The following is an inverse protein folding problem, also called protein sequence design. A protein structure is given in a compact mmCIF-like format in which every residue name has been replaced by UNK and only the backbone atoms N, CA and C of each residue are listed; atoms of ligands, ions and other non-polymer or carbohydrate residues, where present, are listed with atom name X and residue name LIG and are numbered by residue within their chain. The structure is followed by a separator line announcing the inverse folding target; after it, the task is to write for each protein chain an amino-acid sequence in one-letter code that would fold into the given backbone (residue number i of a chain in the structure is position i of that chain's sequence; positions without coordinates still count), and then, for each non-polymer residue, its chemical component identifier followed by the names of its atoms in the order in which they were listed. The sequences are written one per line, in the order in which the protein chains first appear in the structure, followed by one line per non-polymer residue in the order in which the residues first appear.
data_IF_183350827569
#
_entry.id   IF_183350827569
#
_cell.length_a   1.000
_cell.length_b   1.000
_cell.length_c   1.000
_cell.angle_alpha   90.00
_cell.angle_beta   90.00
_cell.angle_gamma   90.00
#
_symmetry.space_group_name_H-M   'P 1'
#
loop_
_entity.id
_entity.type
_entity.pdbx_description
1 polymer ?
#
# COMPACT_ATOMS: atom_id res chain seq x y z
N UNK A 1 -32.42 35.79 -7.59
CA UNK A 1 -33.40 34.89 -7.42
C UNK A 1 -32.34 34.10 -5.98
N UNK A 2 -33.10 34.45 -4.80
CA UNK A 2 -33.20 33.90 -3.32
C UNK A 2 -33.41 32.70 -3.08
N UNK A 3 -32.79 31.86 -1.66
CA UNK A 3 -32.79 30.67 -1.13
C UNK A 3 -34.12 30.15 -0.78
N UNK A 4 -33.58 28.66 -0.53
CA UNK A 4 -34.74 27.80 -0.48
C UNK A 4 -34.06 26.89 1.23
N UNK A 5 -34.85 27.65 2.37
CA UNK A 5 -35.21 27.61 3.19
C UNK A 5 -36.91 27.05 3.53
N UNK A 6 -36.82 25.62 3.65
CA UNK A 6 -38.00 25.22 3.93
C UNK A 6 -37.93 24.20 5.27
N UNK A 7 -38.65 25.14 6.46
CA UNK A 7 -38.54 24.68 7.90
C UNK A 7 -39.84 23.59 7.57
N UNK A 8 -39.92 22.38 7.89
CA UNK A 8 -41.36 21.99 8.46
C UNK A 8 -41.88 22.26 9.75
N UNK A 9 -42.89 22.48 9.95
CA UNK A 9 -44.16 22.98 10.73
C UNK A 9 -44.63 22.17 11.79
N UNK A 10 -44.50 22.38 12.84
CA UNK A 10 -45.19 21.67 13.86
C UNK A 10 -47.29 21.74 13.95
N UNK A 11 -47.68 20.36 13.97
CA UNK A 11 -49.09 20.13 14.32
C UNK A 11 -48.98 18.80 14.30
N UNK A 12 -49.80 18.07 14.97
CA UNK A 12 -50.73 17.87 16.03
C UNK A 12 -50.65 16.46 16.39
N UNK A 13 -51.63 15.96 17.27
CA UNK A 13 -52.39 16.36 18.69
C UNK A 13 -52.09 15.69 19.82
N UNK A 14 -51.92 16.05 21.38
CA UNK A 14 -52.20 15.43 22.10
C UNK A 14 -53.18 14.33 22.40
N UNK A 15 -52.45 13.21 22.68
CA UNK A 15 -53.54 12.01 23.28
C UNK A 15 -53.29 11.32 24.25
N UNK A 16 -54.09 12.01 25.67
CA UNK A 16 -53.85 11.09 27.16
C UNK A 16 -53.79 9.87 27.01
N UNK A 17 -52.87 8.78 27.63
CA UNK A 17 -53.74 7.40 28.22
C UNK A 17 -52.71 7.21 29.29
N UNK A 18 -53.78 7.07 30.15
CA UNK A 18 -52.60 7.08 31.65
C UNK A 18 -52.49 5.54 31.90
N UNK A 19 -51.59 4.84 31.96
CA UNK A 19 -51.22 3.32 32.72
C UNK A 19 -50.46 2.65 31.38
N UNK A 20 -48.92 2.59 31.62
CA UNK A 20 -48.23 1.38 31.91
C UNK A 20 -46.88 1.91 32.86
N UNK A 21 -46.63 1.00 33.63
CA UNK A 21 -45.99 1.08 34.87
C UNK A 21 -44.54 0.23 34.66
N UNK A 22 -44.00 0.89 33.52
CA UNK A 22 -42.57 -0.02 33.88
C UNK A 22 -41.44 1.12 33.69
N UNK A 23 -40.32 1.70 34.47
CA UNK A 23 -39.61 1.99 34.19
C UNK A 23 -38.46 1.34 33.36
N UNK A 24 -37.58 2.08 32.62
CA UNK A 24 -36.02 1.57 32.14
C UNK A 24 -35.50 2.01 32.97
N UNK A 25 -34.85 0.47 33.01
CA UNK A 25 -33.91 -0.05 34.30
C UNK A 25 -32.44 0.42 33.36
N UNK A 26 -32.11 2.06 34.02
CA UNK A 26 -30.77 2.58 33.51
C UNK A 26 -29.48 1.43 34.57
N UNK A 27 -28.70 1.20 33.82
CA UNK A 27 -27.79 0.02 34.15
C UNK A 27 -26.36 0.91 34.03
N UNK A 28 -27.03 1.58 35.54
CA UNK A 28 -25.44 2.50 36.46
C UNK A 28 -24.28 1.42 36.82
N UNK A 29 -23.47 1.55 36.06
CA UNK A 29 -21.97 0.84 35.98
C UNK A 29 -21.52 1.44 36.92
N UNK A 30 -21.10 0.99 38.34
CA UNK A 30 -20.21 2.04 39.39
C UNK A 30 -18.66 2.16 39.09
N UNK A 31 -18.12 3.32 39.04
CA UNK A 31 -17.34 3.81 38.76
C UNK A 31 -16.30 3.46 40.56
N UNK A 32 -15.41 2.97 39.99
CA UNK A 32 -13.94 2.25 41.14
C UNK A 32 -13.50 1.42 41.42
N UNK A 33 -12.83 1.25 40.06
CA UNK A 33 -11.49 0.36 40.23
C UNK A 33 -10.43 0.53 38.99
N UNK A 34 -8.66 1.12 39.70
CA UNK A 34 -7.85 1.52 39.28
C UNK A 34 -7.63 0.45 37.77
N UNK A 35 -7.52 0.69 36.70
CA UNK A 35 -6.90 -0.54 35.91
C UNK A 35 -5.91 -0.79 36.43
N UNK A 36 -6.17 -2.35 35.98
CA UNK A 36 -5.08 -3.16 36.09
C UNK A 36 -4.09 -3.34 34.96
N UNK A 37 -2.62 -3.07 35.45
CA UNK A 37 -1.63 -3.11 34.94
C UNK A 37 -1.69 -3.91 33.76
N UNK A 38 -1.79 -3.63 32.40
CA UNK A 38 -2.24 -4.32 31.30
C UNK A 38 -0.64 -4.92 31.33
N UNK A 39 -0.15 -6.58 31.34
CA UNK A 39 0.76 -7.30 30.85
C UNK A 39 1.17 -6.83 29.79
N UNK A 40 2.68 -6.22 29.75
CA UNK A 40 3.50 -5.71 28.40
C UNK A 40 3.16 -6.80 27.49
N UNK A 41 2.45 -6.77 26.25
CA UNK A 41 2.52 -7.58 24.89
C UNK A 41 4.42 -8.07 24.86
N UNK A 42 5.04 -8.85 24.50
CA UNK A 42 5.73 -9.16 24.29
C UNK A 42 6.12 -9.05 22.98
N UNK A 43 7.47 -8.81 23.15
CA UNK A 43 7.99 -8.10 21.75
C UNK A 43 7.92 -8.56 20.71
N UNK A 44 7.24 -8.39 19.53
CA UNK A 44 6.64 -8.78 18.32
C UNK A 44 7.82 -8.83 17.18
N UNK A 45 8.83 -9.51 17.58
CA UNK A 45 10.36 -9.20 17.13
C UNK A 45 10.16 -10.65 15.73
N UNK A 46 9.45 -11.04 15.61
CA UNK A 46 9.40 -12.15 14.36
C UNK A 46 8.87 -11.21 13.23
N UNK A 47 9.63 -10.86 12.33
CA UNK A 47 9.20 -9.77 11.16
C UNK A 47 8.84 -10.77 9.69
N UNK A 48 8.70 -11.99 10.30
CA UNK A 48 8.80 -13.46 8.90
C UNK A 48 7.14 -13.59 9.26
N UNK A 49 6.61 -13.20 8.28
CA UNK A 49 5.09 -13.60 7.97
C UNK A 49 5.42 -15.21 7.49
N UNK A 50 4.64 -15.81 8.05
CA UNK A 50 4.71 -17.56 7.45
C UNK A 50 3.49 -17.57 6.06
N UNK A 51 4.57 -17.64 5.26
CA UNK A 51 4.61 -19.03 3.94
C UNK A 51 3.56 -20.08 4.35
N UNK A 52 2.56 -20.20 3.58
CA UNK A 52 2.01 -21.48 3.52
C UNK A 52 2.22 -22.38 2.43
N UNK A 53 2.71 -23.64 2.45
CA UNK A 53 2.88 -24.62 1.47
C UNK A 53 1.95 -24.62 0.52
N UNK A 54 2.23 -25.09 -0.91
CA UNK A 54 0.74 -25.14 -1.44
C UNK A 54 -0.19 -26.49 -1.62
N UNK A 55 0.19 -27.54 -0.82
CA UNK A 55 -0.71 -28.19 -0.64
C UNK A 55 -1.97 -28.30 -0.39
N UNK A 56 -2.26 -27.14 0.57
CA UNK A 56 -3.43 -26.84 0.80
C UNK A 56 -4.39 -25.99 -0.52
N UNK A 57 -4.26 -25.99 -1.58
CA UNK A 57 -5.15 -25.00 -2.34
C UNK A 57 -4.68 -24.97 -3.84
N UNK A 58 -4.54 -26.44 -3.58
CA UNK A 58 -4.72 -27.38 -5.24
C UNK A 58 -6.48 -27.89 -5.47
N UNK A 59 -7.29 -26.14 -5.36
CA UNK A 59 -8.95 -26.37 -6.05
C UNK A 59 -9.09 -26.75 -7.55
N UNK A 60 -8.74 -28.01 -7.79
CA UNK A 60 -8.58 -28.43 -9.71
C UNK A 60 -9.89 -27.50 -9.67
N UNK A 61 -10.67 -26.89 -11.21
CA UNK A 61 -11.19 -26.20 -11.73
C UNK A 61 -12.34 -27.64 -11.75
N UNK A 62 -13.51 -27.32 -10.71
CA UNK A 62 -14.68 -28.30 -10.69
C UNK A 62 -14.94 -28.30 -12.34
N UNK A 63 -14.51 -29.14 -13.42
CA UNK A 63 -15.13 -29.91 -14.33
C UNK A 63 -16.61 -30.65 -14.06
N UNK A 64 -17.73 -30.57 -14.02
CA UNK A 64 -18.73 -30.94 -13.72
C UNK A 64 -19.07 -32.04 -14.66
N UNK A 65 -18.47 -33.33 -14.22
CA UNK A 65 -18.42 -34.68 -14.69
C UNK A 65 -20.12 -35.62 -14.16
N UNK A 66 -20.61 -34.94 -14.97
CA UNK A 66 -22.30 -35.47 -14.57
C UNK A 66 -22.66 -36.44 -15.50
N UNK A 67 -22.34 -37.57 -15.59
CA UNK A 67 -22.47 -38.80 -16.19
C UNK A 67 -24.38 -38.55 -16.83
N UNK A 68 -25.10 -38.55 -17.94
CA UNK A 68 -26.30 -38.69 -18.19
C UNK A 68 -26.79 -38.54 -19.89
N UNK A 69 -27.02 -39.28 -20.09
CA UNK A 69 -27.60 -39.78 -21.42
C UNK A 69 -28.27 -38.50 -22.21
N UNK A 70 -27.72 -38.46 -23.30
CA UNK A 70 -29.22 -37.53 -24.19
C UNK A 70 -28.95 -36.14 -24.97
N UNK A 71 -29.14 -37.03 -26.04
CA UNK A 71 -29.20 -35.60 -27.37
C UNK A 71 -29.01 -34.30 -27.30
N UNK A 72 -28.51 -33.85 -29.13
CA UNK A 72 -28.19 -33.19 -30.02
C UNK A 72 -29.15 -31.82 -29.86
N UNK A 73 -28.43 -30.70 -29.18
CA UNK A 73 -28.48 -29.48 -29.88
C UNK A 73 -27.95 -27.76 -29.69
N UNK A 74 -27.24 -27.54 -30.94
CA UNK A 74 -26.76 -26.32 -30.89
C UNK A 74 -26.09 -25.55 -30.16
N UNK A 75 -24.85 -25.01 -30.28
CA UNK A 75 -24.39 -23.29 -29.97
C UNK A 75 -25.10 -22.17 -29.38
N UNK A 76 -24.23 -21.88 -28.49
CA UNK A 76 -24.15 -20.75 -28.16
C UNK A 76 -23.24 -20.28 -27.01
N UNK A 77 -21.40 -19.83 -27.13
CA UNK A 77 -20.53 -20.27 -26.29
C UNK A 77 -20.63 -18.59 -25.17
N UNK A 78 -20.25 -19.82 -24.02
CA UNK A 78 -19.50 -18.65 -22.87
C UNK A 78 -18.41 -18.75 -22.83
N UNK A 79 -17.69 -18.21 -23.42
CA UNK A 79 -16.43 -18.05 -23.51
C UNK A 79 -15.63 -17.61 -22.56
N UNK A 80 -15.17 -18.65 -21.49
CA UNK A 80 -14.57 -18.19 -20.17
C UNK A 80 -13.36 -17.20 -21.13
N UNK A 81 -13.34 -15.90 -18.85
CA UNK A 81 -11.87 -14.95 -19.32
C UNK A 81 -11.11 -16.01 -19.36
N UNK A 82 -10.59 -17.08 -18.54
CA UNK A 82 -9.27 -17.33 -18.67
C UNK A 82 -8.47 -18.01 -20.34
N UNK A 83 -9.50 -17.64 -21.49
CA UNK A 83 -8.87 -18.02 -22.54
C UNK A 83 -7.98 -16.65 -23.22
N UNK A 84 -7.76 -15.86 -22.43
CA UNK A 84 -7.06 -14.03 -22.83
C UNK A 84 -5.87 -14.29 -22.12
N UNK A 85 -5.60 -14.53 -20.71
CA UNK A 85 -4.41 -14.67 -19.91
C UNK A 85 -3.07 -14.88 -21.07
N UNK A 86 -1.82 -14.60 -21.00
CA UNK A 86 -0.54 -15.25 -21.53
C UNK A 86 -0.53 -16.38 -20.10
N UNK A 87 0.44 -17.38 -21.19
CA UNK A 87 1.11 -18.33 -19.69
C UNK A 87 1.93 -17.71 -18.90
N UNK A 88 2.32 -17.46 -19.05
CA UNK A 88 3.89 -16.41 -18.20
C UNK A 88 2.87 -15.34 -16.87
N UNK A 89 1.68 -14.86 -17.50
CA UNK A 89 0.71 -13.99 -16.39
C UNK A 89 -0.27 -15.29 -15.47
N UNK A 90 -0.41 -16.33 -16.11
CA UNK A 90 -1.18 -17.19 -15.02
C UNK A 90 -0.38 -17.54 -14.18
N UNK A 91 0.76 -17.93 -14.90
CA UNK A 91 1.48 -19.05 -13.52
C UNK A 91 2.21 -17.81 -12.52
N UNK A 92 2.39 -16.51 -12.69
CA UNK A 92 2.24 -15.11 -11.99
C UNK A 92 1.42 -15.52 -10.65
N UNK A 93 -0.30 -15.57 -11.17
CA UNK A 93 -1.43 -15.27 -10.68
C UNK A 93 -1.38 -16.55 -9.25
N UNK A 94 -0.71 -17.71 -10.40
CA UNK A 94 -0.90 -19.02 -9.30
C UNK A 94 0.15 -18.98 -7.94
N UNK A 95 1.67 -17.64 -8.60
CA UNK A 95 2.55 -17.80 -7.46
C UNK A 95 2.10 -16.79 -6.35
N UNK A 96 1.68 -15.80 -6.95
CA UNK A 96 0.77 -14.82 -5.96
C UNK A 96 -0.21 -15.30 -5.01
N UNK A 97 -1.42 -16.33 -5.24
CA UNK A 97 -2.16 -16.77 -4.64
C UNK A 97 -1.48 -17.01 -3.10
N UNK A 98 -0.08 -18.14 -3.36
CA UNK A 98 0.69 -19.09 -2.18
C UNK A 98 1.25 -17.80 -1.53
N UNK A 99 1.29 -16.51 -1.97
CA UNK A 99 2.23 -15.41 -0.95
C UNK A 99 1.05 -14.96 0.07
N UNK A 100 -0.55 -15.29 -0.35
CA UNK A 100 -1.57 -14.15 0.38
C UNK A 100 -1.94 -15.49 1.61
N UNK A 101 -1.49 -14.63 2.99
CA UNK A 101 -1.76 -15.71 4.79
C UNK A 101 -3.24 -16.58 4.42
N UNK A 102 -3.46 -17.74 5.42
CA UNK A 102 -4.32 -18.10 5.45
C UNK A 102 -5.04 -17.04 6.60
N UNK A 103 -6.52 -16.89 6.33
CA UNK A 103 -7.24 -16.69 7.86
C UNK A 103 -7.27 -17.69 8.42
N UNK A 104 -6.52 -17.33 9.57
CA UNK A 104 -6.92 -18.85 10.79
C UNK A 104 -6.80 -17.56 12.12
N UNK A 105 -8.44 -18.35 13.22
CA UNK A 105 -8.54 -17.95 14.40
C UNK A 105 -7.47 -17.44 14.89
N UNK A 106 -6.66 -18.26 15.13
CA UNK A 106 -5.04 -17.69 16.01
C UNK A 106 -4.63 -16.84 15.22
N UNK A 107 -4.46 -15.49 14.25
CA UNK A 107 -4.04 -14.66 14.26
C UNK A 107 -4.49 -13.63 14.76
N UNK A 108 -3.67 -12.51 15.40
CA UNK A 108 -4.29 -11.36 15.89
C UNK A 108 -3.70 -10.48 15.05
N UNK A 109 -4.32 -9.33 15.19
CA UNK A 109 -4.27 -7.95 15.08
C UNK A 109 -2.58 -7.55 14.60
N UNK A 110 -2.24 -7.10 14.07
CA UNK A 110 -0.44 -6.81 13.59
C UNK A 110 0.15 -7.93 13.35
N UNK A 111 -0.27 -8.86 13.14
CA UNK A 111 0.58 -10.19 12.31
C UNK A 111 0.68 -10.31 11.26
N UNK A 112 -0.17 -10.05 10.19
CA UNK A 112 -0.35 -10.10 9.08
C UNK A 112 -0.31 -8.49 8.06
N UNK A 113 0.55 -7.97 8.39
CA UNK A 113 1.10 -7.40 7.36
C UNK A 113 0.78 -5.85 8.06
N UNK A 114 1.90 -4.74 8.54
CA UNK A 114 1.62 -3.64 8.77
C UNK A 114 3.04 -2.65 8.09
N UNK A 115 1.92 -2.06 7.08
CA UNK A 115 2.24 -1.01 6.29
C UNK A 115 3.01 0.40 6.32
N UNK A 116 3.71 1.02 6.52
CA UNK A 116 3.62 2.39 6.56
C UNK A 116 4.18 3.08 5.25
N UNK A 117 3.39 4.00 5.02
CA UNK A 117 3.46 5.06 3.92
C UNK A 117 4.08 6.28 4.14
N UNK A 118 5.05 6.97 3.54
CA UNK A 118 6.00 7.51 3.81
C UNK A 118 5.95 8.63 2.69
N UNK A 119 5.09 9.97 2.57
CA UNK A 119 5.09 10.69 1.80
C UNK A 119 3.52 11.59 2.27
N UNK A 120 3.12 12.44 1.41
CA UNK A 120 2.30 13.46 1.66
C UNK A 120 2.61 15.18 2.38
N UNK A 121 2.82 15.93 1.36
CA UNK A 121 2.93 17.59 1.72
C UNK A 121 1.93 18.01 1.63
N UNK A 122 1.82 19.02 2.15
CA UNK A 122 0.89 20.23 2.18
C UNK A 122 -0.56 20.09 0.95
N UNK A 123 0.37 19.97 -0.72
CA UNK A 123 -0.64 20.02 -1.34
C UNK A 123 -0.89 18.67 -2.17
N UNK A 124 -0.47 17.32 -1.92
CA UNK A 124 0.35 16.21 -1.94
C UNK A 124 -0.54 15.26 -1.25
N UNK A 125 -2.09 15.28 -0.65
CA UNK A 125 -2.39 14.53 0.55
C UNK A 125 -3.33 13.15 -0.36
N UNK A 126 -3.66 13.28 -1.08
CA UNK A 126 -4.26 11.85 -2.03
C UNK A 126 -3.53 11.29 -2.43
N UNK A 127 -2.27 11.30 -2.65
CA UNK A 127 -1.24 10.02 -3.07
C UNK A 127 -0.88 9.05 -1.70
N UNK A 128 -0.26 9.86 -0.82
CA UNK A 128 -0.63 8.52 0.23
C UNK A 128 -1.43 7.91 1.01
N UNK A 129 -2.92 8.64 0.55
CA UNK A 129 -3.93 8.13 1.36
C UNK A 129 -4.49 6.79 0.23
N UNK A 130 -4.58 6.88 -1.17
CA UNK A 130 -4.64 5.94 -2.08
C UNK A 130 -3.24 4.79 -1.91
N UNK A 131 -2.14 4.84 -1.35
CA UNK A 131 -1.79 3.92 -1.04
C UNK A 131 -1.41 2.84 0.02
N UNK A 132 -1.94 3.69 1.14
CA UNK A 132 -1.95 3.51 2.36
C UNK A 132 -3.98 2.49 2.52
N UNK A 133 -4.47 3.21 1.83
CA UNK A 133 -5.76 2.74 1.86
C UNK A 133 -6.10 1.63 1.03
N UNK A 134 -5.17 0.92 -0.05
CA UNK A 134 -4.83 -0.28 -1.15
C UNK A 134 -3.86 -0.60 0.08
N UNK A 135 -3.10 -1.04 1.08
CA UNK A 135 -2.45 -1.73 1.22
C UNK A 135 -3.71 -2.41 2.38
N UNK A 136 -4.45 -1.43 3.30
CA UNK A 136 -5.70 -1.76 4.20
C UNK A 136 -6.64 -2.57 3.37
N UNK A 137 -7.36 -2.72 2.00
CA UNK A 137 -8.37 -3.11 1.26
C UNK A 137 -8.03 -4.29 1.03
N UNK A 138 -6.07 -4.41 0.45
CA UNK A 138 -5.37 -5.80 0.19
C UNK A 138 -5.89 -6.97 1.18
N UNK A 139 -6.01 -6.26 2.65
CA UNK A 139 -5.46 -7.16 3.76
C UNK A 139 -4.40 -6.91 4.78
N UNK A 140 -3.68 -6.11 4.47
CA UNK A 140 -2.83 -5.60 5.95
C UNK A 140 -3.71 -5.30 7.34
N UNK A 141 -2.91 -5.68 8.22
CA UNK A 141 -3.64 -5.54 9.32
C UNK A 141 -4.16 -3.81 10.52
N UNK A 142 -2.73 -3.53 9.19
CA UNK A 142 -2.41 -1.95 10.41
C UNK A 142 -1.73 -1.44 9.29
N UNK A 143 -2.29 -0.15 8.41
CA UNK A 143 -1.85 0.95 7.39
C UNK A 143 -1.74 1.86 7.57
N UNK A 144 -0.47 2.27 7.88
CA UNK A 144 0.29 3.72 8.94
C UNK A 144 0.53 4.34 7.83
N UNK A 145 -0.10 5.90 8.09
CA UNK A 145 0.76 6.91 7.08
C UNK A 145 1.44 8.09 8.10
N UNK A 146 2.78 8.52 7.29
CA UNK A 146 3.67 9.07 7.93
C UNK A 146 4.22 10.53 6.74
N UNK A 147 3.23 11.68 7.64
CA UNK A 147 2.75 12.49 6.75
C UNK A 147 3.29 14.09 7.44
N UNK A 148 3.03 15.07 6.11
CA UNK A 148 3.06 17.06 7.21
C UNK A 148 2.29 16.49 7.68
N UNK A 149 1.93 17.56 8.72
CA UNK A 149 0.34 18.08 9.86
C UNK A 149 -0.63 18.29 8.78
N UNK A 150 -0.29 19.45 7.85
CA UNK A 150 -1.56 19.84 7.07
C UNK A 150 -2.07 18.67 6.17
N UNK A 151 -1.14 18.08 5.97
CA UNK A 151 -1.25 16.62 5.39
C UNK A 151 -2.80 15.79 5.88
N UNK A 152 -1.94 15.40 6.97
CA UNK A 152 -2.51 14.30 8.40
C UNK A 152 -4.06 14.89 8.73
N UNK A 153 -4.58 16.14 8.96
CA UNK A 153 -5.73 16.53 8.89
C UNK A 153 -6.58 16.35 7.80
N UNK A 154 -6.08 16.17 6.70
CA UNK A 154 -6.92 15.92 5.46
C UNK A 154 -6.76 14.52 5.63
N UNK A 155 -5.67 13.91 5.36
CA UNK A 155 -5.93 12.17 5.10
C UNK A 155 -7.25 11.48 6.44
N UNK A 156 -6.98 12.43 7.45
CA UNK A 156 -7.59 11.69 8.69
C UNK A 156 -8.89 11.33 8.31
N UNK A 157 -9.70 12.70 7.65
CA UNK A 157 -10.97 12.68 7.62
C UNK A 157 -11.49 11.44 6.26
N UNK A 158 -10.76 11.67 5.25
CA UNK A 158 -10.74 10.64 3.98
C UNK A 158 -11.20 8.71 5.04
N UNK A 159 -10.46 8.55 6.06
CA UNK A 159 -10.83 7.00 6.42
C UNK A 159 -10.16 7.19 8.12
N UNK A 160 -10.97 6.93 9.23
CA UNK A 160 -10.94 6.56 10.13
C UNK A 160 -9.95 5.34 10.26
N UNK A 161 -9.93 4.59 9.57
CA UNK A 161 -9.22 3.03 9.37
C UNK A 161 -7.74 3.17 9.77
N UNK A 162 -7.14 4.42 8.84
CA UNK A 162 -5.31 4.76 8.51
C UNK A 162 -5.13 5.50 9.77
N UNK A 163 -3.56 5.05 10.54
CA UNK A 163 -3.07 5.67 11.24
C UNK A 163 -2.09 6.61 10.75
N UNK A 164 -2.73 7.74 11.30
CA UNK A 164 -1.57 8.98 10.10
C UNK A 164 -0.86 9.54 11.67
N UNK A 165 0.67 9.58 11.26
CA UNK A 165 1.99 9.92 12.26
C UNK A 165 1.74 11.45 11.73
N UNK A 166 1.65 12.70 11.96
CA UNK A 166 2.49 13.85 11.27
C UNK A 166 3.70 13.99 11.86
N UNK A 167 4.74 13.65 11.40
CA UNK A 167 5.96 13.76 11.76
C UNK A 167 6.74 14.44 10.33
N UNK A 168 6.39 14.19 8.90
CA UNK A 168 7.15 15.03 8.36
C UNK A 168 7.22 16.51 8.02
N UNK A 169 7.79 16.93 7.97
CA UNK A 169 8.07 18.65 7.90
C UNK A 169 8.43 18.97 6.27
N UNK A 170 7.92 20.36 5.72
CA UNK A 170 8.45 20.65 4.39
C UNK A 170 9.73 21.67 5.42
N UNK A 171 10.34 22.19 4.48
CA UNK A 171 11.64 23.12 5.23
C UNK A 171 10.55 24.42 5.46
N UNK A 172 9.73 25.14 4.66
CA UNK A 172 8.94 26.32 4.99
C UNK A 172 7.96 26.64 6.15
N UNK A 173 7.90 25.07 6.73
CA UNK A 173 7.08 24.58 8.00
C UNK A 173 8.31 24.41 9.49
N UNK A 174 9.42 24.22 8.88
CA UNK A 174 10.03 23.72 9.98
C UNK A 174 10.36 24.64 11.29
N UNK A 175 10.31 24.35 12.21
CA UNK A 175 10.82 25.27 13.16
C UNK A 175 12.54 24.97 13.20
N UNK A 176 13.07 26.01 13.77
CA UNK A 176 14.63 26.27 13.98
C UNK A 176 15.21 24.77 14.52
N UNK A 177 14.70 23.98 15.64
CA UNK A 177 15.14 23.14 16.32
C UNK A 177 14.77 21.99 15.16
N UNK A 178 13.78 21.98 14.40
CA UNK A 178 13.68 20.68 13.51
C UNK A 178 14.37 20.55 12.31
N UNK A 179 15.47 19.64 12.67
CA UNK A 179 16.55 19.34 11.73
C UNK A 179 16.12 17.80 11.03
N UNK A 180 16.98 18.02 9.79
CA UNK A 180 16.55 16.39 9.05
C UNK A 180 16.89 15.18 10.20
N UNK A 181 17.95 15.16 10.89
CA UNK A 181 17.64 14.07 11.89
C UNK A 181 17.14 13.94 12.56
N UNK A 182 16.75 15.22 13.57
CA UNK A 182 15.46 15.01 14.42
C UNK A 182 14.23 14.46 13.97
N UNK A 183 13.84 14.98 13.00
CA UNK A 183 12.92 14.69 12.06
C UNK A 183 12.74 13.18 12.05
N UNK A 184 13.76 12.30 11.07
CA UNK A 184 14.18 11.25 11.01
C UNK A 184 14.18 10.15 11.95
N UNK A 185 14.71 10.71 13.17
CA UNK A 185 14.93 9.69 14.56
C UNK A 185 13.51 9.68 15.17
N UNK A 186 12.44 10.45 14.92
CA UNK A 186 11.10 10.10 15.21
C UNK A 186 10.54 9.08 14.48
N UNK A 187 10.82 9.36 13.31
CA UNK A 187 10.43 8.07 12.09
C UNK A 187 11.33 6.82 12.21
N UNK A 188 12.43 6.47 12.39
CA UNK A 188 12.96 5.78 12.85
C UNK A 188 12.77 4.80 14.34
N UNK A 189 12.66 5.84 15.40
CA UNK A 189 12.27 4.87 16.28
C UNK A 189 10.55 4.04 16.11
N UNK A 190 10.14 4.36 15.25
CA UNK A 190 8.75 3.36 14.56
C UNK A 190 9.30 2.36 13.68
N UNK A 191 10.33 2.29 12.90
CA UNK A 191 10.34 1.15 12.22
C UNK A 191 10.29 -0.20 12.61
N UNK A 192 10.30 -0.40 13.92
CA UNK A 192 9.89 -1.90 14.78
C UNK A 192 8.54 -2.06 14.30
N UNK A 193 7.72 -1.31 14.46
CA UNK A 193 6.55 -1.58 13.84
C UNK A 193 6.20 -2.16 12.79
N UNK A 194 6.46 -1.48 11.63
CA UNK A 194 6.25 -2.29 10.35
C UNK A 194 6.65 -3.12 9.68
N UNK A 195 5.99 -3.96 8.75
CA UNK A 195 6.84 -5.36 7.96
C UNK A 195 7.93 -4.45 6.97
N UNK A 196 6.72 -3.41 6.19
CA UNK A 196 7.41 -2.71 5.38
C UNK A 196 7.03 -1.38 5.07
N UNK A 197 8.16 -0.23 4.46
CA UNK A 197 7.51 0.61 4.06
C UNK A 197 7.62 1.09 2.30
N UNK A 198 6.70 2.24 2.30
CA UNK A 198 6.56 2.53 0.98
C UNK A 198 6.74 3.90 1.44
N UNK A 199 7.37 4.56 0.19
CA UNK A 199 8.44 5.54 -0.24
C UNK A 199 7.71 6.81 -0.91
N UNK A 200 7.44 7.85 -1.07
CA UNK A 200 7.26 9.15 -1.82
C UNK A 200 5.98 9.21 -2.66
N UNK A 201 4.63 8.52 -2.03
CA UNK A 201 3.31 8.91 -2.83
C UNK A 201 3.25 10.11 -1.82
N UNK A 202 3.18 11.28 -2.82
CA UNK A 202 2.75 12.86 -2.70
C UNK A 202 4.06 13.77 -1.46
N UNK A 203 5.12 12.85 -1.46
CA UNK A 203 6.22 13.22 -1.15
C UNK A 203 6.72 14.54 -0.97
N UNK A 204 6.62 15.05 -2.32
CA UNK A 204 7.14 16.03 -3.15
C UNK A 204 8.58 16.33 -2.97
N UNK A 205 9.39 17.16 -3.60
CA UNK A 205 11.00 17.87 -3.61
C UNK A 205 11.65 18.52 -2.85
N UNK A 206 11.28 18.65 -1.54
CA UNK A 206 11.64 19.63 -0.52
C UNK A 206 12.65 18.90 -0.42
N UNK A 207 13.71 19.99 -0.16
CA UNK A 207 15.32 18.90 0.48
C UNK A 207 14.97 18.21 1.89
N UNK A 208 14.65 18.93 2.46
CA UNK A 208 14.64 18.60 4.16
C UNK A 208 13.26 17.37 4.04
N UNK A 209 12.46 16.82 3.82
CA UNK A 209 11.74 15.99 3.46
C UNK A 209 12.30 14.83 2.79
N UNK A 210 13.00 14.98 1.66
CA UNK A 210 13.94 14.14 1.05
C UNK A 210 14.81 13.71 2.41
N UNK A 211 16.08 14.54 2.86
CA UNK A 211 16.78 14.14 3.76
C UNK A 211 16.16 13.09 5.02
N UNK A 212 15.75 13.61 5.38
CA UNK A 212 14.87 12.91 5.74
C UNK A 212 14.48 11.33 5.82
N UNK A 213 14.06 11.12 4.76
CA UNK A 213 13.37 10.21 3.97
C UNK A 213 15.17 9.13 3.16
N UNK A 214 15.64 9.87 3.14
CA UNK A 214 17.07 9.70 2.83
C UNK A 214 18.12 8.63 4.50
N UNK A 215 17.57 9.10 5.33
CA UNK A 215 18.16 8.89 6.93
C UNK A 215 17.36 7.66 7.08
N UNK A 216 15.80 7.96 7.08
CA UNK A 216 15.05 6.32 6.82
C UNK A 216 15.06 5.40 6.44
N UNK A 217 15.72 5.26 5.12
CA UNK A 217 15.98 4.42 4.39
C UNK A 217 17.12 4.00 4.91
N UNK A 218 18.37 4.43 4.79
CA UNK A 218 19.47 3.97 5.44
C UNK A 218 19.43 2.96 6.29
N UNK A 219 18.24 3.66 7.36
CA UNK A 219 18.16 2.94 8.63
C UNK A 219 17.54 1.71 8.75
N UNK A 220 16.35 1.94 8.39
CA UNK A 220 15.24 0.99 7.47
C UNK A 220 16.04 -0.47 6.80
N UNK A 221 16.95 -0.24 5.95
CA UNK A 221 18.30 -1.32 5.42
C UNK A 221 18.88 -1.73 6.03
N UNK A 222 19.53 -1.04 6.92
CA UNK A 222 20.35 -1.75 7.89
C UNK A 222 19.50 -2.68 8.65
N UNK A 223 18.20 -2.31 9.13
CA UNK A 223 17.69 -3.58 9.97
C UNK A 223 16.97 -4.46 8.66
N UNK A 224 17.12 -4.38 7.55
CA UNK A 224 16.58 -5.26 6.49
C UNK A 224 15.03 -5.37 6.16
N UNK A 225 14.12 -3.91 7.00
CA UNK A 225 12.75 -3.86 6.42
C UNK A 225 12.65 -3.60 4.62
N UNK A 226 12.10 -4.18 4.65
CA UNK A 226 11.33 -4.32 2.78
C UNK A 226 10.87 -2.50 2.76
N UNK A 227 10.94 -2.47 1.35
CA UNK A 227 10.98 -1.28 1.13
C UNK A 227 10.17 -1.04 -0.50
N UNK A 228 9.30 -0.18 -0.38
CA UNK A 228 8.78 0.36 -2.22
C UNK A 228 9.04 1.38 -2.43
N UNK A 229 9.73 1.96 -3.48
CA UNK A 229 9.85 3.33 -3.74
C UNK A 229 8.90 4.02 -4.99
N UNK A 230 8.32 4.73 -5.21
CA UNK A 230 7.53 5.17 -6.11
C UNK A 230 7.35 6.79 -6.33
N UNK A 231 6.60 7.28 -7.32
CA UNK A 231 6.92 8.81 -7.60
C UNK A 231 8.70 9.74 -7.06
N UNK A 232 8.17 10.75 -6.13
CA UNK A 232 9.12 11.52 -5.25
C UNK A 232 9.85 10.77 -4.57
N UNK A 233 9.55 9.46 -4.34
CA UNK A 233 10.86 8.54 -3.52
C UNK A 233 11.94 7.88 -4.47
N UNK A 234 11.65 7.91 -5.76
CA UNK A 234 12.16 7.10 -6.98
C UNK A 234 13.62 8.68 -6.84
N UNK A 235 13.18 9.87 -6.70
CA UNK A 235 13.99 10.88 -6.83
C UNK A 235 15.36 10.25 -5.74
N UNK A 236 15.09 9.71 -4.59
CA UNK A 236 16.50 9.36 -3.68
C UNK A 236 17.08 8.17 -4.38
N UNK A 237 16.45 7.14 -5.03
CA UNK A 237 17.20 5.97 -5.84
C UNK A 237 17.95 7.05 -6.98
N UNK A 238 17.64 7.96 -7.49
CA UNK A 238 18.01 8.93 -8.49
C UNK A 238 19.28 9.26 -8.38
N UNK A 239 18.92 10.50 -7.62
CA UNK A 239 19.94 11.71 -6.68
C UNK A 239 21.15 10.63 -5.88
N UNK A 240 20.75 9.69 -5.14
CA UNK A 240 21.40 8.64 -3.91
C UNK A 240 20.92 7.30 -3.81
N UNK A 241 21.78 7.17 -5.46
CA UNK A 241 21.81 5.28 -5.41
C UNK A 241 22.16 4.38 -4.50
N UNK A 242 22.84 5.01 -3.47
CA UNK A 242 23.93 4.07 -2.57
C UNK A 242 22.60 3.94 -1.91
N UNK A 243 21.65 4.44 -1.54
CA UNK A 243 20.46 4.30 -0.57
C UNK A 243 19.66 3.16 -0.95
N UNK A 244 19.68 2.39 -2.41
CA UNK A 244 19.12 1.10 -2.70
C UNK A 244 19.98 0.18 -3.46
N UNK A 245 21.08 0.53 -3.95
CA UNK A 245 21.93 0.15 -5.13
C UNK A 245 22.40 -1.41 -3.49
N UNK A 246 22.32 -2.59 -4.14
CA UNK A 246 22.49 -3.99 -4.02
C UNK A 246 21.29 -4.17 -2.95
N UNK A 247 20.34 -3.35 -2.46
CA UNK A 247 19.39 -4.22 -1.60
C UNK A 247 18.05 -4.50 -2.29
N UNK A 248 18.10 -5.83 -1.91
CA UNK A 248 16.73 -7.11 -3.06
C UNK A 248 15.58 -6.93 -2.72
N UNK A 249 15.61 -6.59 -1.00
CA UNK A 249 14.80 -6.15 -0.70
C UNK A 249 13.79 -4.99 -0.86
N UNK A 250 14.51 -4.13 -2.14
CA UNK A 250 13.83 -3.01 -2.55
C UNK A 250 13.18 -3.24 -3.63
N UNK A 251 12.01 -2.54 -3.93
CA UNK A 251 10.88 -2.72 -5.28
C UNK A 251 11.32 -0.83 -5.78
N UNK A 252 11.25 -0.51 -6.51
CA UNK A 252 11.24 0.58 -7.88
C UNK A 252 9.96 0.75 -8.75
N UNK A 253 9.14 1.66 -8.42
CA UNK A 253 8.03 1.76 -9.29
C UNK A 253 7.43 2.45 -10.55
N UNK A 254 9.06 3.19 -11.39
CA UNK A 254 8.77 3.78 -12.11
C UNK A 254 8.22 3.68 -13.69
N UNK A 255 7.49 5.17 -13.61
CA UNK A 255 6.64 4.81 -15.23
C UNK A 255 8.00 4.81 -16.18
N UNK A 256 7.03 5.66 -17.13
CA UNK A 256 8.06 5.53 -18.06
C UNK A 256 9.09 6.93 -18.33
N UNK A 257 8.88 7.99 -18.04
CA UNK A 257 9.33 9.24 -17.60
C UNK A 257 10.24 8.83 -16.05
N UNK A 258 9.93 8.59 -15.22
CA UNK A 258 10.81 8.77 -13.80
C UNK A 258 11.73 7.44 -14.04
N UNK A 259 11.40 6.46 -15.13
CA UNK A 259 12.60 4.95 -15.39
C UNK A 259 13.23 5.75 -16.30
N UNK A 260 12.83 6.34 -17.69
CA UNK A 260 14.08 6.71 -18.19
C UNK A 260 15.05 8.19 -17.04
N UNK A 261 14.62 8.42 -16.46
CA UNK A 261 15.34 9.58 -15.58
C UNK A 261 16.35 9.18 -14.79
N UNK A 262 15.70 7.59 -14.55
CA UNK A 262 17.00 6.75 -13.13
C UNK A 262 17.82 5.97 -14.09
N UNK A 263 17.55 5.81 -15.76
CA UNK A 263 18.50 5.26 -16.44
C UNK A 263 19.33 5.69 -17.01
N UNK A 264 18.77 7.64 -16.88
CA UNK A 264 20.48 8.51 -17.35
C UNK A 264 21.16 8.46 -16.25
N UNK A 265 20.51 8.79 -14.63
CA UNK A 265 21.61 8.77 -13.56
C UNK A 265 22.22 7.74 -13.59
N UNK A 266 22.02 6.12 -13.95
CA UNK A 266 23.05 4.69 -14.06
C UNK A 266 23.47 5.27 -15.03
N UNK A 267 23.83 5.96 -16.25
CA UNK A 267 24.61 5.94 -17.42
C UNK A 267 24.05 5.15 -18.15
N UNK A 268 23.01 4.32 -17.96
CA UNK A 268 22.25 3.54 -18.98
C UNK A 268 21.01 4.78 -20.04
N UNK A 269 21.74 4.22 -21.44
CA UNK A 269 20.74 5.02 -22.51
C UNK A 269 19.22 4.32 -22.43
N UNK A 270 18.47 4.89 -22.23
CA UNK A 270 16.96 4.19 -22.36
C UNK A 270 16.98 3.75 -24.13
N UNK A 271 17.24 4.32 -24.93
CA UNK A 271 17.23 4.17 -26.41
C UNK A 271 17.76 2.99 -27.01
N UNK A 272 18.81 2.53 -26.40
CA UNK A 272 19.52 1.61 -26.75
C UNK A 272 18.84 -0.16 -26.68
N UNK A 273 17.67 0.13 -25.85
CA UNK A 273 17.00 -0.82 -25.97
C UNK A 273 16.38 -1.65 -27.03
N UNK A 274 16.64 -2.98 -27.93
CA UNK A 274 15.85 -3.43 -28.36
C UNK A 274 14.49 -4.48 -28.41
N UNK A 275 14.81 -5.01 -27.54
CA UNK A 275 13.65 -6.14 -26.99
C UNK A 275 12.80 -5.43 -25.69
N UNK A 276 11.60 -6.06 -25.48
CA UNK A 276 10.51 -5.35 -24.56
C UNK A 276 10.95 -6.23 -23.19
N UNK A 277 11.33 -5.17 -21.65
CA UNK A 277 11.77 -5.71 -20.69
C UNK A 277 13.31 -5.72 -20.69
N UNK A 278 14.47 -5.28 -21.78
CA UNK A 278 15.42 -5.22 -21.26
C UNK A 278 16.47 -4.15 -20.38
N UNK A 279 15.73 -3.26 -20.54
CA UNK A 279 15.87 -1.87 -20.15
C UNK A 279 15.73 -1.91 -18.35
N UNK A 280 14.52 -2.48 -18.03
CA UNK A 280 14.15 -3.17 -16.74
C UNK A 280 15.35 -4.09 -16.22
N UNK A 281 15.73 -4.45 -16.69
CA UNK A 281 16.74 -5.62 -16.30
C UNK A 281 18.25 -4.92 -16.26
N UNK A 282 18.57 -4.09 -17.30
CA UNK A 282 19.63 -3.30 -16.79
C UNK A 282 19.71 -2.65 -15.44
N UNK A 283 18.50 -1.67 -15.77
CA UNK A 283 18.73 -0.67 -14.70
C UNK A 283 18.55 -1.75 -13.31
N UNK A 284 17.63 -2.75 -12.94
CA UNK A 284 17.59 -3.76 -11.76
C UNK A 284 19.51 -4.16 -11.51
N UNK A 285 19.90 -4.56 -12.83
CA UNK A 285 21.27 -4.85 -13.05
C UNK A 285 22.47 -4.21 -12.19
N UNK A 286 22.40 -2.93 -12.58
CA UNK A 286 23.22 -1.60 -12.46
C UNK A 286 22.48 -1.56 -10.94
N UNK A 287 21.51 -1.70 -10.27
CA UNK A 287 21.69 -1.29 -9.33
C UNK A 287 21.97 -2.11 -8.08
N UNK A 288 22.01 -3.40 -8.21
CA UNK A 288 22.50 -4.79 -8.22
C UNK A 288 21.64 -5.58 -7.37
N UNK A 289 20.75 -5.49 -8.29
CA UNK A 289 19.64 -6.91 -8.07
C UNK A 289 18.36 -6.43 -7.03
N UNK A 290 18.24 -5.25 -7.14
CA UNK A 290 16.79 -4.12 -6.47
C UNK A 290 15.84 -4.44 -7.44
N UNK A 291 14.49 -4.51 -7.22
CA UNK A 291 13.66 -5.23 -7.91
C UNK A 291 13.21 -4.06 -8.90
N UNK A 292 12.80 -4.24 -10.21
CA UNK A 292 12.09 -3.24 -10.83
C UNK A 292 10.97 -3.15 -11.57
N UNK A 293 9.81 -2.59 -11.06
CA UNK A 293 8.75 -2.88 -11.59
C UNK A 293 8.19 -1.81 -12.67
N UNK A 294 8.89 -1.65 -13.63
CA UNK A 294 8.47 -0.57 -15.08
C UNK A 294 7.23 -0.69 -15.29
N UNK A 295 6.53 0.64 -15.09
CA UNK A 295 4.93 0.85 -15.13
C UNK A 295 5.21 1.01 -17.32
N UNK A 296 3.95 0.67 -17.56
CA UNK A 296 3.62 0.64 -19.16
C UNK A 296 2.12 0.43 -19.59
N UNK A 297 2.60 0.46 -20.78
CA UNK A 297 1.54 -0.88 -21.38
C UNK A 297 1.33 -2.23 -20.97
N UNK A 298 2.27 -2.37 -20.81
CA UNK A 298 2.74 -3.71 -20.26
C UNK A 298 3.65 -3.59 -19.14
N UNK A 299 3.70 -4.45 -17.86
CA UNK A 299 4.61 -3.82 -16.68
C UNK A 299 5.90 -4.54 -16.65
N UNK A 300 6.93 -4.69 -16.85
CA UNK A 300 8.50 -5.07 -16.76
C UNK A 300 8.89 -5.15 -15.64
N UNK A 301 8.64 -6.59 -14.68
CA UNK A 301 9.23 -6.88 -13.79
C UNK A 301 10.79 -7.47 -13.46
N UNK A 302 11.76 -6.57 -13.01
CA UNK A 302 13.16 -7.46 -13.01
C UNK A 302 13.34 -7.20 -11.74
N UNK A 303 14.78 -8.52 -11.66
CA UNK A 303 15.79 -8.23 -10.10
C UNK A 303 16.83 -8.22 -10.85
N UNK A 304 17.45 -8.47 -12.21
CA UNK A 304 18.05 -8.28 -13.32
C UNK A 304 18.73 -9.60 -13.79
N UNK A 305 18.35 -10.51 -12.83
CA UNK A 305 18.81 -12.03 -13.11
C UNK A 305 17.37 -12.93 -14.18
N UNK A 306 16.16 -12.35 -13.50
CA UNK A 306 14.76 -12.53 -14.08
C UNK A 306 14.18 -11.76 -14.37
N UNK A 307 13.53 -11.67 -15.84
CA UNK A 307 12.51 -10.48 -16.36
C UNK A 307 11.14 -11.38 -16.21
N UNK A 308 10.24 -10.61 -15.94
CA UNK A 308 8.61 -11.19 -15.71
C UNK A 308 7.83 -10.15 -16.49
N UNK A 309 7.29 -9.87 -17.39
CA UNK A 309 5.87 -9.41 -17.41
C UNK A 309 4.61 -9.50 -16.88
N UNK A 310 3.77 -8.40 -16.69
CA UNK A 310 2.66 -8.10 -16.32
C UNK A 310 1.72 -7.93 -17.73
N UNK A 311 0.82 -8.71 -18.68
CA UNK A 311 0.62 -7.90 -19.59
C UNK A 311 -0.99 -8.37 -19.36
N UNK A 312 -1.69 -8.07 -18.07
CA UNK A 312 -3.01 -7.95 -18.45
C UNK A 312 -3.47 -7.06 -18.85
N UNK A 313 -4.71 -7.09 -19.57
CA UNK A 313 -5.73 -5.97 -19.66
C UNK A 313 -6.14 -4.81 -18.62
N UNK A 314 -5.77 -3.92 -18.31
CA UNK A 314 -6.19 -3.04 -17.77
C UNK A 314 -7.40 -1.76 -17.93
N UNK A 315 -8.05 -1.02 -17.32
CA UNK A 315 -8.68 -0.02 -17.75
C UNK A 315 -8.14 1.01 -18.58
N UNK A 316 -9.07 1.38 -19.52
CA UNK A 316 -8.44 2.96 -20.06
C UNK A 316 -8.85 4.18 -19.60
N UNK A 317 -9.09 4.51 -18.31
CA UNK A 317 -9.18 5.26 -17.70
C UNK A 317 -8.03 5.82 -17.35
N UNK A 318 -7.22 6.19 -17.61
CA UNK A 318 -6.04 7.28 -17.11
C UNK A 318 -6.26 8.06 -15.91
N UNK A 319 -6.04 7.25 -14.49
CA UNK A 319 -7.00 8.21 -13.34
C UNK A 319 -5.29 9.08 -12.45
N UNK A 320 -5.55 9.89 -11.95
CA UNK A 320 -4.37 10.40 -10.93
C UNK A 320 -4.82 9.39 -9.70
N UNK A 321 -3.48 8.79 -9.34
CA UNK A 321 -3.95 7.70 -8.17
C UNK A 321 -3.47 6.26 -8.28
N UNK A 322 -3.72 5.76 -9.68
CA UNK A 322 -3.42 4.60 -10.10
C UNK A 322 -2.25 3.91 -9.78
N UNK A 323 -1.07 4.80 -9.84
CA UNK A 323 0.22 4.56 -9.20
C UNK A 323 0.74 4.14 -8.12
N UNK A 324 -0.22 5.04 -7.24
CA UNK A 324 -0.31 5.24 -5.91
C UNK A 324 -1.00 3.87 -5.24
N UNK A 325 -2.25 3.41 -5.87
CA UNK A 325 -2.89 2.20 -5.59
C UNK A 325 -2.07 1.32 -5.85
N UNK A 326 -1.38 0.89 -6.65
CA UNK A 326 -0.37 -0.04 -6.90
C UNK A 326 0.84 -0.54 -6.03
N UNK A 327 0.96 0.88 -5.34
CA UNK A 327 2.61 1.11 -4.58
C UNK A 327 1.88 0.29 -3.12
N UNK A 328 0.83 0.47 -2.86
CA UNK A 328 -0.51 -0.25 -1.76
C UNK A 328 -0.38 -1.23 -1.69
#
# INVERSE_FOLDING_TARGET
MPNLYAQPSDNAPSNNNPNNNEQPHHLVLPHGSAPLPVAAHPPLNKRHIPLVPASGFDIEPKGVAGKGKGQEADEKGSMSSDSKMSQATRDLLRKARKMVPPMLEKFHKGQMGRIAVIGGSEDYTGAPYFSAMASARLGADMSHVICEPQAAQVIKTYSPNLMVHPLLRQSRHASANETASSLAKSIIDLLPRFHVLVIGPGLGRDDLMQDVCASVISEARKQGLPLVLDADGLLLAQNRPELVKGYRECILTPNVVEFARLCKAQGIDPGSFKGEGEGAAALAGKLGGVTVLRKGAKDWISDGERTIVGDLPGGLKRSGGQGDTLTG
#
